data_IF_144651152935
#
_entry.id   IF_144651152935
#
_cell.length_a   1.000
_cell.length_b   1.000
_cell.length_c   1.000
_cell.angle_alpha   90.00
_cell.angle_beta   90.00
_cell.angle_gamma   90.00
#
_symmetry.space_group_name_H-M   'P 1'
#
loop_
_entity.id
_entity.type
_entity.pdbx_description
1 polymer ?
#
# COMPACT_ATOMS: atom_id res chain seq x y z
N UNK A 1 -16.44 -24.99 -12.12
CA UNK A 1 -15.58 -23.86 -13.31
C UNK A 1 -14.40 -24.55 -12.96
N UNK A 2 -13.75 -25.59 -13.93
CA UNK A 2 -12.59 -26.41 -13.87
C UNK A 2 -11.53 -25.46 -13.86
N UNK A 3 -10.44 -25.64 -13.34
CA UNK A 3 -9.16 -24.55 -12.86
C UNK A 3 -7.97 -24.97 -13.80
N UNK A 4 -7.50 -25.50 -14.45
CA UNK A 4 -6.76 -26.24 -14.93
C UNK A 4 -6.37 -25.70 -16.72
N UNK A 5 -6.35 -24.36 -16.75
CA UNK A 5 -6.62 -23.99 -18.18
C UNK A 5 -6.58 -22.07 -17.75
N UNK A 6 -5.01 -21.70 -17.18
CA UNK A 6 -4.96 -19.78 -17.29
C UNK A 6 -5.34 -18.95 -18.14
N UNK A 7 -5.89 -19.61 -19.44
CA UNK A 7 -5.98 -18.98 -20.85
C UNK A 7 -7.55 -18.89 -20.78
N UNK A 8 -7.89 -19.57 -20.18
CA UNK A 8 -9.49 -19.62 -20.74
C UNK A 8 -10.23 -18.78 -20.01
N UNK A 9 -9.64 -18.19 -18.86
CA UNK A 9 -10.96 -17.50 -17.73
C UNK A 9 -11.38 -16.32 -18.17
N UNK A 10 -10.47 -15.55 -19.25
CA UNK A 10 -10.74 -14.35 -19.76
C UNK A 10 -11.56 -14.21 -20.83
N UNK A 11 -11.53 -15.36 -21.60
CA UNK A 11 -12.65 -15.38 -22.88
C UNK A 11 -13.89 -16.16 -22.28
N UNK A 12 -13.91 -16.57 -21.55
CA UNK A 12 -15.62 -17.42 -20.28
C UNK A 12 -15.88 -15.97 -19.85
N UNK A 13 -15.26 -15.52 -19.11
CA UNK A 13 -15.61 -14.18 -18.63
C UNK A 13 -16.16 -13.09 -19.53
N UNK A 14 -15.48 -12.51 -20.93
CA UNK A 14 -16.27 -11.61 -21.61
C UNK A 14 -17.23 -11.96 -22.55
N UNK A 15 -17.48 -14.00 -22.60
CA UNK A 15 -18.83 -14.44 -23.22
C UNK A 15 -20.00 -14.60 -21.83
N UNK A 16 -19.50 -14.47 -20.99
CA UNK A 16 -20.41 -14.07 -19.98
C UNK A 16 -21.11 -12.78 -19.79
N UNK A 17 -20.30 -11.86 -19.76
CA UNK A 17 -20.64 -10.43 -19.63
C UNK A 17 -21.40 -9.98 -20.76
N UNK A 18 -20.79 -10.91 -22.15
CA UNK A 18 -21.52 -10.23 -23.44
C UNK A 18 -23.17 -10.66 -22.93
N UNK A 19 -23.42 -11.87 -22.87
CA UNK A 19 -24.53 -12.68 -22.60
C UNK A 19 -25.39 -11.91 -21.64
N UNK A 20 -24.98 -11.91 -20.41
CA UNK A 20 -25.33 -10.47 -19.12
C UNK A 20 -25.82 -9.45 -19.94
N UNK A 21 -24.71 -8.84 -20.70
CA UNK A 21 -25.51 -7.68 -21.32
C UNK A 21 -26.37 -7.73 -22.47
N UNK A 22 -27.17 -8.27 -23.00
CA UNK A 22 -27.59 -9.44 -24.09
C UNK A 22 -28.85 -9.26 -23.33
N UNK A 23 -28.85 -9.82 -21.86
CA UNK A 23 -29.97 -9.59 -21.47
C UNK A 23 -30.70 -8.30 -20.74
N UNK A 24 -29.57 -7.54 -19.65
CA UNK A 24 -29.63 -6.34 -19.66
C UNK A 24 -28.97 -5.39 -20.43
N UNK A 25 -28.76 -4.68 -21.16
CA UNK A 25 -28.21 -3.69 -22.28
C UNK A 25 -28.11 -2.66 -21.13
N UNK A 26 -28.25 -2.23 -20.01
CA UNK A 26 -28.07 -0.79 -19.40
C UNK A 26 -27.64 -1.12 -18.29
N UNK A 27 -26.98 -2.12 -17.80
CA UNK A 27 -26.34 -2.82 -16.73
C UNK A 27 -25.12 -1.98 -16.64
N UNK A 28 -24.75 -1.00 -16.62
CA UNK A 28 -23.61 -0.02 -16.45
C UNK A 28 -21.88 -0.97 -15.71
N UNK A 29 -22.89 -1.71 -14.74
CA UNK A 29 -21.98 -2.53 -13.49
C UNK A 29 -20.70 -3.94 -14.61
N UNK A 30 -22.15 -4.36 -15.85
CA UNK A 30 -21.42 -5.53 -16.72
C UNK A 30 -19.79 -4.87 -17.59
N UNK A 31 -20.58 -3.69 -18.17
CA UNK A 31 -19.80 -2.69 -19.18
C UNK A 31 -18.50 -2.38 -18.24
N UNK A 32 -18.30 -1.98 -16.77
CA UNK A 32 -17.07 -1.48 -16.46
C UNK A 32 -16.34 -2.48 -15.82
N UNK A 33 -16.95 -4.25 -15.89
CA UNK A 33 -16.50 -5.25 -15.53
C UNK A 33 -16.04 -6.22 -17.02
N UNK A 34 -16.80 -5.63 -17.87
CA UNK A 34 -16.08 -6.05 -19.40
C UNK A 34 -14.88 -4.96 -20.26
N UNK A 35 -15.01 -4.09 -19.54
CA UNK A 35 -13.75 -3.15 -19.94
C UNK A 35 -12.43 -3.25 -18.79
N UNK A 36 -12.48 -3.72 -17.60
CA UNK A 36 -11.54 -4.38 -16.76
C UNK A 36 -10.81 -5.92 -17.45
N UNK A 37 -12.02 -6.35 -18.32
CA UNK A 37 -11.55 -7.82 -18.75
C UNK A 37 -10.49 -7.80 -20.13
N UNK A 38 -11.20 -6.53 -21.11
CA UNK A 38 -10.24 -5.98 -22.30
C UNK A 38 -9.44 -5.54 -21.89
N UNK A 39 -8.95 -4.55 -20.37
CA UNK A 39 -7.76 -4.23 -20.19
C UNK A 39 -6.87 -5.20 -19.94
N UNK A 40 -7.31 -6.23 -19.35
CA UNK A 40 -6.12 -7.55 -19.18
C UNK A 40 -6.43 -8.09 -20.62
N UNK A 41 -6.71 -8.39 -21.13
CA UNK A 41 -6.52 -9.12 -22.75
C UNK A 41 -5.62 -7.86 -23.60
N UNK A 42 -5.59 -6.78 -23.12
CA UNK A 42 -5.09 -5.77 -24.03
C UNK A 42 -5.90 -5.11 -25.96
N UNK A 43 -6.68 -5.80 -25.27
CA UNK A 43 -7.96 -4.78 -25.93
C UNK A 43 -8.74 -3.56 -25.48
N UNK A 44 -7.40 -2.95 -25.93
CA UNK A 44 -7.78 -1.20 -25.74
C UNK A 44 -8.89 -0.63 -25.91
N UNK A 45 -9.17 -0.40 -27.59
CA UNK A 45 -10.33 -0.06 -28.15
C UNK A 45 -11.25 -0.48 -27.42
N UNK A 46 -12.04 -1.86 -27.47
CA UNK A 46 -13.21 -2.36 -26.81
C UNK A 46 -13.30 -1.82 -25.07
N UNK A 47 -11.87 -2.20 -24.50
CA UNK A 47 -11.66 -1.52 -22.96
C UNK A 47 -12.19 -0.09 -22.97
N UNK A 48 -11.89 0.94 -23.72
CA UNK A 48 -12.37 2.36 -23.76
C UNK A 48 -14.22 2.32 -24.15
N UNK A 49 -14.63 1.44 -24.98
CA UNK A 49 -15.61 1.95 -25.35
C UNK A 49 -16.66 1.18 -24.36
N UNK A 50 -16.50 0.34 -23.58
CA UNK A 50 -16.87 -0.45 -22.36
C UNK A 50 -17.38 0.53 -21.28
N UNK A 51 -15.65 0.82 -21.02
CA UNK A 51 -15.86 1.78 -19.77
C UNK A 51 -16.50 3.58 -20.32
N UNK A 52 -16.91 3.61 -21.84
CA UNK A 52 -17.41 5.25 -21.51
C UNK A 52 -18.94 4.43 -21.48
N UNK A 53 -19.44 3.23 -22.15
CA UNK A 53 -21.08 2.65 -21.79
C UNK A 53 -20.89 2.45 -20.35
N UNK A 54 -19.85 2.35 -19.47
CA UNK A 54 -20.09 1.85 -17.83
C UNK A 54 -20.20 3.49 -17.55
N UNK A 55 -20.09 5.13 -18.29
CA UNK A 55 -19.69 6.08 -17.12
C UNK A 55 -18.18 6.11 -16.80
N UNK A 56 -17.41 5.56 -16.87
CA UNK A 56 -15.85 5.51 -16.48
C UNK A 56 -15.13 6.09 -17.45
N UNK A 57 -15.05 7.57 -17.05
CA UNK A 57 -14.68 8.14 -18.48
C UNK A 57 -12.70 8.25 -18.25
N UNK A 58 -12.56 7.97 -16.96
CA UNK A 58 -11.00 8.23 -16.52
C UNK A 58 -10.42 6.82 -16.73
N UNK A 59 -11.19 5.66 -17.16
CA UNK A 59 -10.78 4.35 -17.42
C UNK A 59 -10.87 4.51 -19.04
N UNK A 60 -11.42 4.68 -19.23
CA UNK A 60 -11.32 4.59 -20.80
C UNK A 60 -10.92 5.84 -21.59
N UNK A 61 -9.94 7.09 -21.08
CA UNK A 61 -9.22 7.77 -21.13
C UNK A 61 -7.77 6.91 -21.09
N UNK A 62 -7.24 6.09 -19.76
CA UNK A 62 -6.46 5.49 -19.35
C UNK A 62 -6.06 4.37 -21.13
N UNK A 63 -7.26 3.39 -21.54
CA UNK A 63 -7.45 2.68 -22.32
C UNK A 63 -6.81 3.47 -23.67
N UNK A 64 -7.35 4.71 -24.16
CA UNK A 64 -6.98 5.17 -25.29
C UNK A 64 -5.49 5.80 -25.23
N UNK A 65 -4.81 6.18 -24.02
CA UNK A 65 -3.43 6.33 -24.25
C UNK A 65 -2.70 5.56 -24.26
N UNK A 66 -3.08 3.90 -23.91
CA UNK A 66 -2.32 2.43 -24.34
C UNK A 66 -2.78 2.25 -25.83
N UNK A 67 -3.24 3.02 -26.38
CA UNK A 67 -3.19 2.64 -28.04
C UNK A 67 -2.95 3.58 -28.60
N UNK A 68 -1.72 4.51 -27.91
CA UNK A 68 -1.41 6.37 -28.42
C UNK A 68 -2.74 6.65 -29.29
N UNK A 69 -3.59 6.40 -29.19
CA UNK A 69 -4.84 6.96 -29.66
C UNK A 69 -5.28 8.69 -29.51
N UNK A 70 -4.23 9.38 -30.28
CA UNK A 70 -4.77 10.80 -29.44
C UNK A 70 -5.88 11.29 -29.40
N UNK A 71 -6.32 10.91 -30.65
CA UNK A 71 -7.60 11.17 -31.60
C UNK A 71 -9.00 10.78 -30.93
N UNK A 72 -8.97 9.50 -29.92
CA UNK A 72 -9.94 8.84 -29.85
C UNK A 72 -9.89 9.62 -28.51
N UNK A 73 -9.05 9.90 -27.96
CA UNK A 73 -8.54 10.70 -26.56
C UNK A 73 -9.54 12.48 -26.60
N UNK A 74 -8.73 12.67 -27.47
CA UNK A 74 -9.48 14.34 -28.28
C UNK A 74 -10.84 14.87 -28.27
N UNK A 75 -11.81 13.61 -28.36
CA UNK A 75 -12.99 13.22 -29.01
C UNK A 75 -13.51 12.91 -27.79
N UNK A 76 -12.95 12.30 -27.06
CA UNK A 76 -13.47 12.06 -25.72
C UNK A 76 -13.56 13.38 -24.75
N UNK A 77 -12.62 13.87 -24.19
CA UNK A 77 -12.55 15.17 -23.87
C UNK A 77 -13.24 16.74 -24.51
N UNK A 78 -13.38 16.38 -25.29
CA UNK A 78 -14.24 17.23 -26.35
C UNK A 78 -16.06 17.27 -25.87
N UNK A 79 -16.19 15.96 -25.85
CA UNK A 79 -17.81 15.61 -25.57
C UNK A 79 -17.37 15.90 -24.40
N UNK A 80 -17.22 15.87 -23.11
CA UNK A 80 -17.28 15.74 -22.08
C UNK A 80 -17.17 17.24 -21.29
N UNK A 81 -16.04 17.67 -22.50
CA UNK A 81 -16.30 19.35 -22.15
C UNK A 81 -17.67 19.90 -22.72
N UNK A 82 -18.17 19.57 -23.99
CA UNK A 82 -19.64 19.88 -24.22
C UNK A 82 -20.47 19.53 -23.49
N UNK A 83 -20.64 18.57 -22.39
CA UNK A 83 -21.89 18.32 -21.56
C UNK A 83 -21.08 18.81 -20.14
N UNK A 84 -19.94 19.54 -19.86
CA UNK A 84 -19.40 19.99 -18.41
C UNK A 84 -19.48 18.99 -17.39
N UNK A 85 -19.14 18.00 -17.99
CA UNK A 85 -19.41 16.73 -17.22
C UNK A 85 -17.53 16.93 -16.14
N UNK A 86 -17.53 16.10 -14.96
CA UNK A 86 -16.48 16.90 -13.76
C UNK A 86 -15.32 16.06 -14.32
N UNK A 87 -15.35 14.86 -15.07
CA UNK A 87 -14.52 14.08 -15.72
C UNK A 87 -13.21 14.68 -16.48
N UNK A 88 -13.66 15.63 -17.29
CA UNK A 88 -13.09 16.43 -18.37
C UNK A 88 -12.04 17.29 -18.25
N UNK A 89 -11.56 17.73 -16.84
CA UNK A 89 -10.43 17.95 -15.97
C UNK A 89 -9.60 16.83 -15.38
N UNK A 90 -9.89 15.77 -15.30
CA UNK A 90 -9.37 14.20 -15.10
C UNK A 90 -8.92 14.17 -16.16
N UNK A 91 -9.65 13.88 -17.45
CA UNK A 91 -8.71 13.65 -18.71
C UNK A 91 -7.83 14.87 -19.32
N UNK A 92 -7.92 16.40 -18.60
CA UNK A 92 -6.71 17.05 -19.01
C UNK A 92 -5.79 16.88 -18.05
N UNK A 93 -5.71 16.47 -17.11
CA UNK A 93 -4.84 15.60 -16.22
C UNK A 93 -3.74 15.01 -16.85
N UNK A 94 -4.75 13.33 -17.34
CA UNK A 94 -3.91 12.34 -17.48
C UNK A 94 -3.58 12.52 -18.76
N UNK A 95 -3.90 13.77 -20.11
CA UNK A 95 -3.30 13.99 -20.69
C UNK A 95 -1.71 14.85 -20.64
N UNK A 96 -1.79 15.49 -19.49
CA UNK A 96 -0.91 16.30 -19.49
C UNK A 96 0.25 15.43 -18.84
N UNK A 97 -0.12 14.34 -18.06
CA UNK A 97 1.04 13.70 -17.37
C UNK A 97 1.65 13.10 -18.19
N UNK A 98 0.27 12.59 -19.72
CA UNK A 98 1.38 11.54 -20.65
C UNK A 98 2.18 12.42 -21.42
N UNK A 99 1.98 13.89 -21.77
CA UNK A 99 2.50 14.71 -22.67
C UNK A 99 3.94 14.70 -21.85
N UNK A 100 3.51 14.78 -20.52
CA UNK A 100 5.16 15.43 -19.16
C UNK A 100 5.57 14.08 -19.41
N UNK A 101 5.14 12.77 -19.49
CA UNK A 101 6.00 10.94 -19.77
C UNK A 101 7.18 10.85 -20.90
N UNK A 102 6.18 11.83 -22.28
CA UNK A 102 7.05 11.84 -23.24
C UNK A 102 8.22 12.91 -23.58
N UNK A 103 7.96 13.69 -22.45
CA UNK A 103 9.39 14.98 -22.29
C UNK A 103 8.80 16.33 -23.27
N UNK A 104 7.57 16.27 -23.56
CA UNK A 104 7.19 16.89 -24.29
C UNK A 104 6.16 18.06 -23.33
N UNK A 105 7.36 18.98 -23.01
CA UNK A 105 6.66 19.35 -21.31
C UNK A 105 5.73 20.86 -20.95
N UNK A 106 5.87 21.52 -22.72
CA UNK A 106 5.27 22.78 -22.58
C UNK A 106 3.58 22.52 -23.35
N UNK A 107 3.37 21.39 -23.40
CA UNK A 107 2.43 20.36 -24.06
C UNK A 107 1.36 20.44 -22.57
N UNK A 108 2.60 19.41 -21.41
CA UNK A 108 1.87 19.05 -20.45
C UNK A 108 1.32 20.68 -19.77
N UNK A 109 2.78 21.54 -19.40
CA UNK A 109 2.22 22.67 -19.12
C UNK A 109 0.74 23.52 -19.56
N UNK A 110 0.68 23.64 -20.92
CA UNK A 110 -0.85 24.30 -21.25
C UNK A 110 -2.32 23.54 -20.60
N UNK A 111 -1.86 22.06 -20.87
CA UNK A 111 -3.34 21.35 -20.32
C UNK A 111 -3.38 21.70 -18.59
N UNK A 112 -2.17 22.21 -17.85
CA UNK A 112 -2.54 21.99 -16.63
C UNK A 112 -3.02 23.19 -16.20
N UNK A 113 -2.14 24.23 -16.74
CA UNK A 113 -3.06 25.49 -16.42
C UNK A 113 -4.58 25.53 -17.21
N UNK A 114 -5.00 25.09 -17.62
CA UNK A 114 -6.48 24.77 -18.31
C UNK A 114 -7.11 24.42 -17.50
N UNK A 115 -6.78 23.38 -16.67
CA UNK A 115 -7.38 22.60 -15.55
C UNK A 115 -7.39 23.73 -14.25
N UNK A 116 -6.35 24.26 -13.99
CA UNK A 116 -6.22 25.18 -12.69
C UNK A 116 -6.92 26.40 -12.97
N UNK A 117 -7.09 26.50 -14.41
CA UNK A 117 -8.22 28.12 -14.27
C UNK A 117 -9.52 28.27 -14.64
N UNK A 118 -9.76 26.46 -15.19
CA UNK A 118 -11.23 26.54 -15.04
C UNK A 118 -12.10 25.48 -13.72
N UNK A 119 -10.98 24.80 -13.51
CA UNK A 119 -11.67 23.40 -12.81
C UNK A 119 -11.28 23.75 -11.24
N UNK A 120 -12.25 24.53 -10.00
CA UNK A 120 -11.94 24.38 -8.93
C UNK A 120 -12.02 23.22 -7.77
N UNK A 121 -12.27 22.34 -8.28
CA UNK A 121 -12.40 21.24 -7.33
C UNK A 121 -10.02 20.80 -7.89
N UNK A 122 -10.06 20.86 -9.16
CA UNK A 122 -8.67 20.47 -9.41
C UNK A 122 -7.83 20.99 -9.79
N UNK A 123 -7.93 22.34 -9.21
CA UNK A 123 -6.89 23.48 -8.93
C UNK A 123 -5.60 23.06 -8.52
N UNK A 124 -5.86 22.36 -6.66
CA UNK A 124 -4.57 22.24 -6.10
C UNK A 124 -4.16 20.88 -6.86
N UNK A 125 -4.76 20.00 -7.41
CA UNK A 125 -3.49 18.85 -8.29
C UNK A 125 -2.86 19.57 -9.53
N UNK A 126 -3.67 20.76 -10.10
CA UNK A 126 -2.94 21.11 -10.98
C UNK A 126 -2.01 21.83 -11.15
N UNK A 127 -2.03 22.56 -9.69
CA UNK A 127 -0.79 23.34 -9.67
C UNK A 127 0.41 22.54 -8.68
N UNK A 128 0.12 21.32 -8.13
CA UNK A 128 0.86 20.86 -8.42
C UNK A 128 1.61 20.31 -8.69
N UNK A 129 0.88 19.64 -10.04
CA UNK A 129 1.80 19.07 -10.95
C UNK A 129 2.61 20.02 -11.96
N UNK A 130 2.09 21.60 -11.76
CA UNK A 130 2.75 22.38 -12.52
C UNK A 130 3.88 22.17 -11.55
N UNK A 131 4.44 22.45 -10.51
CA UNK A 131 5.50 23.01 -9.21
C UNK A 131 6.02 21.25 -9.67
N UNK A 132 5.54 20.09 -9.62
CA UNK A 132 6.51 19.18 -9.97
C UNK A 132 7.50 19.25 -11.11
N UNK A 133 6.34 19.47 -12.51
CA UNK A 133 7.04 19.70 -13.79
C UNK A 133 8.21 20.91 -13.53
N UNK A 134 7.84 21.87 -13.25
CA UNK A 134 9.39 23.29 -12.73
C UNK A 134 10.32 22.67 -12.22
N UNK A 135 10.16 21.94 -11.20
CA UNK A 135 11.22 21.46 -10.27
C UNK A 135 11.83 19.85 -10.87
N UNK A 136 11.52 19.35 -12.04
CA UNK A 136 12.01 18.43 -12.81
C UNK A 136 12.68 18.98 -14.16
N UNK A 137 11.91 19.81 -14.47
CA UNK A 137 13.09 21.13 -16.30
C UNK A 137 14.06 21.69 -15.20
N UNK A 138 14.07 21.86 -13.73
CA UNK A 138 15.21 22.73 -12.86
C UNK A 138 15.07 23.57 -12.95
N UNK A 139 13.69 24.14 -13.49
CA UNK A 139 13.47 25.73 -13.05
C UNK A 139 12.55 26.05 -11.86
N UNK A 140 13.67 25.91 -10.96
CA UNK A 140 13.96 25.82 -9.13
C UNK A 140 13.05 26.88 -8.90
N UNK A 141 13.19 27.98 -9.45
CA UNK A 141 12.72 29.21 -8.81
C UNK A 141 11.01 29.29 -9.12
N UNK A 142 10.79 28.77 -10.56
CA UNK A 142 9.16 28.81 -11.01
C UNK A 142 8.02 27.86 -9.94
N UNK A 143 9.11 26.68 -9.76
CA UNK A 143 9.15 25.35 -8.71
C UNK A 143 8.43 25.97 -7.55
N UNK A 144 9.87 26.63 -6.95
CA UNK A 144 9.47 27.35 -5.28
C UNK A 144 8.45 28.60 -5.41
N UNK A 145 8.21 29.09 -5.93
CA UNK A 145 7.17 30.20 -5.72
C UNK A 145 5.96 29.17 -6.33
N UNK A 146 5.52 28.07 -6.86
CA UNK A 146 4.07 27.64 -7.34
C UNK A 146 4.61 26.46 -6.09
N UNK A 147 5.20 25.78 -5.41
CA UNK A 147 5.20 25.56 -4.03
C UNK A 147 4.73 26.41 -2.74
N UNK A 148 5.74 27.90 -2.84
CA UNK A 148 5.06 28.54 -1.58
C UNK A 148 3.62 28.85 -2.06
N UNK A 149 2.67 29.11 -3.26
CA UNK A 149 1.34 29.43 -3.36
C UNK A 149 0.75 27.61 -2.87
N UNK A 150 1.26 26.91 -3.16
CA UNK A 150 0.33 25.46 -2.66
C UNK A 150 0.07 25.46 -1.10
N UNK A 151 1.54 25.63 -0.23
CA UNK A 151 1.52 25.80 0.94
C UNK A 151 0.65 26.76 1.36
N UNK A 152 0.43 28.20 1.01
CA UNK A 152 -0.05 28.94 1.52
C UNK A 152 -1.53 28.69 1.47
N UNK A 153 -2.33 28.05 0.37
CA UNK A 153 -3.46 27.44 0.01
C UNK A 153 -4.03 26.66 0.29
N UNK A 154 -2.87 25.15 -0.14
CA UNK A 154 -3.15 24.16 0.85
C UNK A 154 -2.25 23.34 1.61
N UNK A 155 -1.86 23.80 3.41
CA UNK A 155 -0.76 23.68 3.74
C UNK A 155 -0.73 22.37 3.91
N UNK A 156 0.19 21.09 3.83
CA UNK A 156 0.42 19.67 3.02
C UNK A 156 2.07 19.63 3.65
N UNK A 157 2.11 18.88 4.62
CA UNK A 157 3.87 18.53 4.48
C UNK A 157 4.46 18.00 3.37
N UNK A 158 3.68 17.56 2.32
CA UNK A 158 4.08 17.17 1.12
C UNK A 158 4.81 18.19 0.32
N UNK A 159 3.81 19.45 0.70
CA UNK A 159 4.47 20.46 -0.45
C UNK A 159 5.82 21.53 0.83
N UNK A 160 5.78 21.25 1.80
CA UNK A 160 6.43 21.53 2.62
C UNK A 160 7.58 21.24 2.36
N UNK A 161 7.78 19.78 2.11
CA UNK A 161 8.96 18.96 1.75
C UNK A 161 9.59 19.52 0.75
N UNK A 162 8.72 19.52 -0.56
CA UNK A 162 9.26 19.88 -1.82
C UNK A 162 9.60 20.96 -2.06
N UNK A 163 9.08 22.19 -1.25
CA UNK A 163 9.56 23.18 -1.09
C UNK A 163 10.85 23.49 -0.06
N UNK A 164 11.20 22.96 0.65
CA UNK A 164 12.40 22.66 1.90
C UNK A 164 13.58 22.02 0.63
N UNK A 165 13.61 20.51 -0.32
CA UNK A 165 14.44 20.07 -1.00
C UNK A 165 14.56 21.37 -2.28
N UNK A 166 13.21 22.52 -2.65
CA UNK A 166 13.80 23.42 -3.83
C UNK A 166 14.49 24.29 -3.12
N UNK A 167 14.47 24.51 -2.07
CA UNK A 167 15.49 25.89 -1.05
C UNK A 167 16.62 25.02 -0.78
N UNK A 168 16.91 24.14 -0.66
CA UNK A 168 18.25 23.56 -0.56
C UNK A 168 18.81 23.36 -1.76
N UNK A 169 18.46 23.16 -3.16
CA UNK A 169 18.73 23.36 -4.36
C UNK A 169 19.10 24.46 -4.62
N UNK A 170 18.59 25.58 -4.41
CA UNK A 170 18.91 27.02 -4.80
C UNK A 170 19.82 27.40 -4.25
N UNK A 171 20.58 26.82 -3.07
CA UNK A 171 21.44 27.66 -2.20
C UNK A 171 20.91 27.91 -1.32
N UNK A 172 19.85 27.99 -0.65
CA UNK A 172 19.28 28.83 0.31
C UNK A 172 18.92 28.16 1.74
N UNK A 173 19.75 27.61 2.49
CA UNK A 173 19.50 26.72 3.23
C UNK A 173 19.00 27.30 4.52
N UNK A 174 19.37 28.42 5.06
CA UNK A 174 18.86 29.26 6.14
C UNK A 174 16.90 29.29 5.70
N UNK A 175 16.80 29.48 4.87
CA UNK A 175 15.05 29.56 4.49
C UNK A 175 14.47 27.99 4.63
N UNK A 176 15.05 27.07 4.42
CA UNK A 176 14.99 26.01 4.23
C UNK A 176 15.17 25.28 5.72
N UNK A 177 15.95 25.52 6.36
CA UNK A 177 15.47 25.26 7.78
C UNK A 177 14.43 25.55 8.71
N UNK A 178 13.84 26.89 8.10
CA UNK A 178 12.40 27.42 8.64
C UNK A 178 11.26 26.80 8.17
N UNK A 179 10.75 25.91 6.99
CA UNK A 179 10.18 24.85 7.13
C UNK A 179 10.14 24.18 7.92
N UNK A 180 8.81 24.12 8.37
CA UNK A 180 8.48 22.79 9.52
C UNK A 180 7.39 21.46 8.95
N UNK A 181 8.25 20.13 9.17
CA UNK A 181 6.79 19.58 8.88
C UNK A 181 6.94 18.65 10.25
N UNK A 182 4.94 19.01 10.42
CA UNK A 182 4.22 18.98 11.61
C UNK A 182 3.53 17.85 11.53
N UNK A 183 3.19 16.83 10.78
CA UNK A 183 2.16 16.11 10.53
C UNK A 183 3.24 14.49 11.33
N UNK A 184 2.53 12.96 11.13
CA UNK A 184 3.01 12.48 11.27
C UNK A 184 3.21 11.21 10.33
N UNK A 185 2.52 11.68 8.93
CA UNK A 185 2.85 11.16 7.73
C UNK A 185 3.80 10.65 7.26
N UNK A 186 3.80 10.31 5.89
CA UNK A 186 5.14 9.95 4.74
C UNK A 186 5.96 10.91 4.80
N UNK A 187 5.52 12.38 4.71
CA UNK A 187 6.28 13.47 4.51
C UNK A 187 6.89 14.24 5.56
N UNK A 188 6.23 14.40 6.67
CA UNK A 188 7.12 14.29 7.58
C UNK A 188 8.01 13.69 8.53
N UNK A 189 8.17 12.57 8.21
CA UNK A 189 9.19 11.63 8.86
C UNK A 189 9.93 11.01 7.39
N UNK A 190 10.31 11.99 6.19
CA UNK A 190 10.76 11.22 4.99
C UNK A 190 12.00 11.08 5.31
N UNK A 191 12.75 12.42 6.03
CA UNK A 191 14.11 12.26 6.03
C UNK A 191 14.99 10.96 6.65
N UNK A 192 14.31 11.04 7.62
CA UNK A 192 14.44 9.62 8.85
C UNK A 192 14.61 8.22 7.69
N UNK A 193 13.07 8.11 6.87
CA UNK A 193 12.44 6.81 6.47
C UNK A 193 13.96 6.76 5.15
N UNK A 194 13.90 8.19 4.80
CA UNK A 194 15.26 8.20 3.53
C UNK A 194 16.59 7.33 4.07
N UNK A 195 16.89 8.13 5.43
CA UNK A 195 18.12 7.40 6.26
C UNK A 195 18.04 6.10 6.11
N UNK A 196 16.68 5.96 6.89
CA UNK A 196 16.36 4.22 6.52
C UNK A 196 16.66 3.65 5.67
N UNK A 197 16.48 3.58 4.77
CA UNK A 197 16.45 2.77 3.16
C UNK A 197 17.98 3.24 2.39
N UNK A 198 18.07 3.72 2.55
CA UNK A 198 19.98 4.17 2.22
C UNK A 198 20.69 3.61 3.20
N UNK A 199 21.09 3.88 4.31
CA UNK A 199 21.66 2.91 5.34
C UNK A 199 21.67 1.29 5.70
N UNK A 200 20.26 1.24 5.57
CA UNK A 200 20.37 -0.08 5.67
C UNK A 200 20.50 -0.93 4.05
N UNK A 201 21.99 -1.44 4.71
CA UNK A 201 22.34 -2.58 4.12
C UNK A 201 22.35 -4.13 4.58
N UNK A 202 22.07 -4.86 3.34
CA UNK A 202 21.84 -6.48 3.50
C UNK A 202 22.65 -7.07 4.32
N UNK A 203 23.90 -6.60 4.92
CA UNK A 203 24.98 -7.14 5.98
C UNK A 203 24.84 -7.05 7.23
N UNK A 204 24.29 -6.61 7.96
CA UNK A 204 24.00 -6.28 9.16
C UNK A 204 23.18 -7.71 9.70
N UNK A 205 23.67 -8.56 10.25
CA UNK A 205 23.06 -9.53 10.89
C UNK A 205 22.01 -9.20 11.92
N UNK A 206 20.60 -8.99 11.84
CA UNK A 206 19.55 -8.23 12.75
C UNK A 206 19.64 -9.85 13.82
N UNK A 207 20.15 -9.12 14.78
CA UNK A 207 19.87 -9.69 15.67
C UNK A 207 18.70 -8.87 16.57
N UNK A 208 17.34 -9.23 16.00
CA UNK A 208 16.11 -9.03 16.64
C UNK A 208 16.27 -9.93 17.65
N UNK A 209 16.33 -9.93 19.01
CA UNK A 209 15.97 -10.26 20.20
C UNK A 209 14.33 -10.57 20.42
N UNK A 210 13.55 -10.99 19.96
CA UNK A 210 12.06 -11.12 19.98
C UNK A 210 11.41 -10.66 21.46
N UNK A 211 12.28 -9.85 21.76
CA UNK A 211 11.85 -9.40 23.25
C UNK A 211 10.54 -8.02 22.68
N UNK A 212 9.80 -7.87 23.74
CA UNK A 212 8.75 -6.98 23.87
C UNK A 212 9.51 -5.84 23.80
N UNK A 213 9.26 -4.20 23.22
CA UNK A 213 9.95 -3.30 23.72
C UNK A 213 9.81 -2.80 25.24
N UNK A 214 11.05 -2.63 25.48
CA UNK A 214 10.93 -2.65 26.55
C UNK A 214 10.27 -1.66 27.85
N UNK A 215 9.18 -1.99 28.67
CA UNK A 215 8.08 -1.22 29.29
C UNK A 215 6.34 -2.19 29.51
N UNK A 216 6.52 -2.97 28.45
CA UNK A 216 5.48 -4.19 28.63
C UNK A 216 5.84 -5.28 29.72
N UNK A 217 5.43 -4.96 30.76
CA UNK A 217 5.15 -6.58 31.68
C UNK A 217 4.05 -6.94 31.28
N UNK A 218 4.35 -8.28 30.71
CA UNK A 218 3.13 -9.14 30.58
C UNK A 218 2.57 -9.15 31.55
N UNK A 219 0.94 -8.96 31.74
CA UNK A 219 -0.25 -8.97 31.96
C UNK A 219 0.07 -10.30 32.74
N UNK A 220 0.41 -10.79 33.84
CA UNK A 220 0.61 -12.24 34.25
C UNK A 220 -0.96 -12.18 34.76
N UNK A 221 -1.81 -12.84 33.41
CA UNK A 221 -3.33 -13.01 34.11
C UNK A 221 -2.63 -15.04 34.26
N UNK A 222 -2.25 -14.48 35.73
CA UNK A 222 -2.55 -15.74 36.57
C UNK A 222 -3.66 -16.57 36.65
N UNK A 223 -3.66 -18.12 36.18
CA UNK A 223 -4.93 -18.61 36.92
C UNK A 223 -4.23 -18.19 38.34
N UNK A 224 -5.52 -17.43 38.80
CA UNK A 224 -5.43 -17.33 40.62
C UNK A 224 -6.39 -18.71 41.29
N UNK A 225 -5.72 -19.86 40.89
CA UNK A 225 -6.00 -20.75 42.01
C UNK A 225 -6.25 -20.55 43.31
N UNK A 226 -7.70 -19.88 43.31
CA UNK A 226 -7.69 -19.10 44.62
C UNK A 226 -8.78 -17.83 44.70
N UNK A 227 -10.07 -18.04 44.30
CA UNK A 227 -10.96 -17.43 45.42
C UNK A 227 -12.18 -17.57 44.75
N UNK A 228 -12.96 -18.99 44.13
CA UNK A 228 -14.14 -18.92 44.29
C UNK A 228 -14.73 -18.07 45.16
N UNK A 229 -15.05 -16.77 44.70
CA UNK A 229 -16.06 -16.30 45.54
C UNK A 229 -17.40 -16.63 45.24
N UNK A 230 -18.23 -17.55 46.11
CA UNK A 230 -19.92 -18.48 45.96
C UNK A 230 -20.38 -16.94 45.78
N UNK A 231 -20.99 -16.78 44.08
CA UNK A 231 -22.02 -15.87 43.98
C UNK A 231 -21.95 -15.81 42.58
N UNK A 232 -22.88 -16.73 41.75
CA UNK A 232 -23.02 -16.88 40.63
C UNK A 232 -22.58 -16.40 39.12
N UNK A 233 -21.18 -16.71 39.23
CA UNK A 233 -20.35 -16.37 38.01
C UNK A 233 -20.48 -16.68 36.95
N UNK A 234 -20.94 -16.54 35.67
CA UNK A 234 -20.94 -16.42 34.44
C UNK A 234 -19.46 -16.80 33.81
N UNK A 235 -19.02 -17.40 33.28
CA UNK A 235 -17.54 -16.81 33.11
C UNK A 235 -17.75 -15.73 32.24
N UNK A 236 -16.60 -14.57 32.18
CA UNK A 236 -16.13 -13.46 31.32
C UNK A 236 -15.92 -14.17 30.25
N UNK A 237 -16.05 -13.34 29.00
CA UNK A 237 -15.99 -13.50 27.56
C UNK A 237 -14.70 -14.06 27.13
N UNK A 238 -14.04 -12.90 27.59
CA UNK A 238 -12.37 -13.91 27.66
C UNK A 238 -12.02 -15.33 28.22
N UNK A 239 -12.58 -15.45 29.42
CA UNK A 239 -12.62 -16.88 29.89
C UNK A 239 -13.35 -17.79 29.02
N UNK A 240 -14.28 -17.61 28.57
CA UNK A 240 -15.04 -18.50 27.21
C UNK A 240 -13.98 -18.79 26.09
N UNK A 241 -13.17 -17.24 25.62
CA UNK A 241 -12.64 -17.57 24.79
C UNK A 241 -11.45 -18.64 24.82
N UNK A 242 -10.99 -18.53 26.29
CA UNK A 242 -9.85 -19.20 26.28
C UNK A 242 -9.97 -20.70 26.27
N UNK A 243 -11.52 -20.90 27.03
CA UNK A 243 -11.42 -22.52 26.58
C UNK A 243 -12.13 -22.92 25.55
N UNK A 244 -12.49 -21.74 24.83
CA UNK A 244 -13.13 -22.45 23.07
C UNK A 244 -11.49 -22.47 22.61
N UNK A 245 -10.25 -21.98 22.42
CA UNK A 245 -8.83 -22.07 22.15
C UNK A 245 -8.57 -23.63 22.55
N UNK A 246 -8.74 -24.21 23.69
CA UNK A 246 -8.47 -25.56 24.35
C UNK A 246 -9.08 -26.39 23.37
N UNK A 247 -10.85 -26.23 23.54
CA UNK A 247 -11.54 -27.40 22.46
C UNK A 247 -11.47 -27.09 20.72
N UNK A 248 -10.15 -26.18 20.55
CA UNK A 248 -9.93 -26.44 18.96
C UNK A 248 -10.81 -25.09 18.55
N UNK A 249 -11.53 -24.42 19.12
CA UNK A 249 -12.93 -23.91 18.29
C UNK A 249 -12.23 -22.11 18.29
N UNK A 250 -11.43 -22.08 17.19
CA UNK A 250 -10.51 -20.81 17.15
C UNK A 250 -11.88 -19.91 16.72
N UNK A 251 -12.51 -20.17 15.65
CA UNK A 251 -13.84 -18.81 15.29
C UNK A 251 -14.63 -18.61 16.44
N UNK A 252 -15.00 -19.49 17.05
CA UNK A 252 -15.99 -19.26 18.30
C UNK A 252 -15.37 -18.26 18.70
N UNK A 253 -13.65 -18.69 20.03
CA UNK A 253 -13.15 -18.01 20.79
C UNK A 253 -12.85 -16.38 19.83
N UNK A 254 -12.53 -16.46 18.71
CA UNK A 254 -12.19 -14.84 18.17
C UNK A 254 -13.56 -14.20 18.04
N UNK A 255 -14.89 -14.67 18.04
CA UNK A 255 -16.19 -14.12 18.37
C UNK A 255 -16.61 -13.59 19.97
N UNK A 256 -16.19 -14.59 20.93
CA UNK A 256 -16.13 -14.02 22.11
C UNK A 256 -15.51 -12.87 22.68
N UNK A 257 -14.15 -13.12 22.30
CA UNK A 257 -13.30 -11.67 22.01
C UNK A 257 -13.39 -10.79 21.25
N UNK A 258 -14.01 -10.73 20.52
CA UNK A 258 -14.45 -9.64 19.93
C UNK A 258 -16.16 -8.99 20.46
N UNK A 259 -16.63 -9.67 20.56
CA UNK A 259 -17.82 -9.14 21.70
C UNK A 259 -17.05 -8.78 22.75
N UNK A 260 -16.34 -8.98 23.52
CA UNK A 260 -15.92 -8.23 24.46
C UNK A 260 -15.53 -6.85 24.03
N UNK A 261 -14.41 -6.98 22.81
CA UNK A 261 -13.70 -6.08 22.58
C UNK A 261 -14.68 -4.84 22.26
N UNK A 262 -16.16 -5.10 21.26
CA UNK A 262 -16.90 -4.43 21.32
C UNK A 262 -17.83 -3.57 22.12
N UNK A 263 -17.92 -3.92 23.07
CA UNK A 263 -19.31 -3.69 24.27
C UNK A 263 -18.01 -3.08 25.52
N UNK A 264 -17.30 -3.46 25.68
CA UNK A 264 -16.44 -2.58 27.07
C UNK A 264 -15.31 -1.81 26.66
N UNK A 265 -15.49 -1.33 26.83
CA UNK A 265 -13.95 -0.41 27.44
C UNK A 265 -13.15 -0.84 28.66
N UNK A 266 -13.47 -1.71 29.86
CA UNK A 266 -13.02 -2.16 30.49
C UNK A 266 -12.23 -3.67 29.83
N UNK A 267 -11.18 -3.81 29.92
CA UNK A 267 -10.70 -4.89 29.42
C UNK A 267 -9.83 -4.75 28.05
N UNK A 268 -9.59 -3.97 27.23
CA UNK A 268 -9.32 -3.57 26.23
C UNK A 268 -8.07 -4.14 25.79
N UNK A 269 -6.98 -3.83 27.16
CA UNK A 269 -5.35 -4.97 26.88
C UNK A 269 -5.42 -5.83 26.88
N UNK A 270 -6.51 -6.34 28.16
CA UNK A 270 -6.85 -8.23 28.26
C UNK A 270 -7.11 -8.54 26.79
N UNK A 271 -8.11 -8.22 26.01
CA UNK A 271 -8.51 -8.54 24.94
C UNK A 271 -7.45 -8.58 23.86
N UNK A 272 -6.40 -7.73 23.90
CA UNK A 272 -5.20 -7.14 22.75
C UNK A 272 -4.41 -8.18 23.17
N UNK A 273 -4.12 -8.69 24.23
CA UNK A 273 -2.88 -9.50 24.96
C UNK A 273 -3.79 -11.11 24.38
N UNK A 274 -5.20 -11.30 24.52
CA UNK A 274 -5.58 -12.28 24.20
C UNK A 274 -5.46 -12.30 22.76
N UNK A 275 -5.71 -11.35 21.74
CA UNK A 275 -5.50 -11.80 20.19
C UNK A 275 -3.83 -11.68 19.72
N UNK A 276 -3.20 -11.24 20.50
CA UNK A 276 -1.90 -11.35 20.17
C UNK A 276 -1.08 -12.76 20.85
N UNK A 277 -1.00 -13.28 21.80
CA UNK A 277 -1.35 -14.33 22.58
C UNK A 277 -1.75 -15.70 22.17
N UNK A 278 -2.44 -16.01 21.10
CA UNK A 278 -3.49 -16.86 20.05
C UNK A 278 -3.05 -16.46 18.96
N UNK A 279 -2.54 -15.36 18.37
CA UNK A 279 -1.85 -15.88 17.34
C UNK A 279 -3.16 -14.60 16.44
N UNK A 280 -4.08 -13.94 16.96
CA UNK A 280 -5.18 -13.17 16.05
C UNK A 280 -4.64 -11.88 15.39
N UNK A 281 -3.34 -12.14 15.10
CA UNK A 281 -2.41 -10.78 14.82
C UNK A 281 -2.78 -9.74 13.79
N UNK A 282 -4.13 -10.43 12.86
CA UNK A 282 -5.58 -9.17 12.31
C UNK A 282 -6.00 -8.22 12.88
N UNK A 283 -6.22 -8.55 14.24
CA UNK A 283 -7.33 -7.77 15.44
C UNK A 283 -5.88 -6.50 16.03
N UNK A 284 -4.67 -7.04 16.23
CA UNK A 284 -3.64 -5.91 17.37
C UNK A 284 -3.68 -4.89 16.23
N UNK A 285 -3.57 -4.60 15.21
CA UNK A 285 -4.15 -2.94 14.67
C UNK A 285 -5.04 -2.15 14.96
N UNK A 286 -6.38 -2.80 15.27
CA UNK A 286 -7.49 -2.40 15.66
C UNK A 286 -7.47 -2.19 17.55
N UNK A 287 -6.13 -2.38 18.23
CA UNK A 287 -6.15 -2.45 19.31
C UNK A 287 -5.60 -0.99 19.79
N UNK A 288 -4.87 -0.34 18.43
CA UNK A 288 -4.39 1.09 19.20
C UNK A 288 -5.38 1.94 19.18
N UNK A 289 -6.74 2.14 18.87
CA UNK A 289 -7.75 3.08 19.45
C UNK A 289 -7.82 2.97 20.49
N UNK A 290 -7.93 1.93 21.26
CA UNK A 290 -8.36 1.81 22.83
C UNK A 290 -7.61 1.35 23.88
N UNK A 291 -6.53 1.46 23.77
CA UNK A 291 -5.28 1.10 24.64
C UNK A 291 -4.22 2.92 24.83
N UNK A 292 -3.89 2.64 26.03
CA UNK A 292 -2.75 3.91 26.11
C UNK A 292 -1.55 4.07 25.15
N UNK A 293 -1.30 5.50 24.59
CA UNK A 293 -0.66 5.94 23.93
C UNK A 293 0.56 5.14 23.84
N UNK A 294 1.33 4.68 24.95
CA UNK A 294 2.07 3.60 25.60
C UNK A 294 2.21 2.23 24.74
N UNK A 295 1.10 1.82 24.69
CA UNK A 295 0.73 0.39 24.02
C UNK A 295 0.83 0.87 22.61
N UNK A 296 -0.27 1.74 22.18
CA UNK A 296 -0.41 1.71 21.28
C UNK A 296 0.62 1.58 19.78
N UNK A 297 1.24 1.59 19.58
CA UNK A 297 2.93 1.34 18.94
C UNK A 297 2.95 0.01 18.98
N UNK A 298 2.96 -0.58 19.92
CA UNK A 298 3.16 -2.03 20.11
C UNK A 298 2.22 -3.08 19.46
N UNK A 299 1.21 -2.24 19.47
CA UNK A 299 -0.18 -3.23 18.69
C UNK A 299 -0.52 -2.55 17.38
N UNK A 300 -0.30 -1.47 17.36
CA UNK A 300 -0.39 -0.96 15.55
C UNK A 300 1.01 -2.00 14.87
N UNK A 301 1.83 -1.60 15.45
CA UNK A 301 2.97 -2.74 14.71
C UNK A 301 3.37 -3.79 15.34
N UNK A 302 2.64 -4.96 15.29
CA UNK A 302 2.99 -5.97 16.07
C UNK A 302 4.15 -6.92 15.20
N UNK A 303 5.11 -7.76 16.33
CA UNK A 303 6.14 -8.61 15.49
C UNK A 303 5.14 -10.05 15.45
N UNK A 304 4.41 -9.46 14.39
CA UNK A 304 3.52 -11.18 13.27
C UNK A 304 4.21 -12.27 13.46
N UNK A 305 3.83 -12.88 13.95
CA UNK A 305 4.35 -14.76 13.25
C UNK A 305 5.81 -14.56 13.54
N UNK A 306 6.31 -14.48 15.33
CA UNK A 306 7.95 -14.04 15.25
C UNK A 306 8.65 -15.29 14.77
N UNK A 307 8.49 -16.68 15.31
CA UNK A 307 9.47 -17.84 14.64
C UNK A 307 9.48 -17.49 13.44
N UNK A 308 8.62 -17.63 12.94
CA UNK A 308 8.66 -17.73 11.20
C UNK A 308 9.09 -16.57 10.47
N UNK A 309 8.83 -15.50 10.74
CA UNK A 309 9.60 -14.14 10.53
C UNK A 309 10.68 -14.18 10.84
N UNK A 310 11.32 -14.82 11.63
CA UNK A 310 12.95 -14.40 12.16
C UNK A 310 13.51 -15.36 11.34
N UNK A 311 13.09 -16.82 11.26
CA UNK A 311 13.48 -18.10 10.43
C UNK A 311 13.94 -17.55 9.23
N UNK A 312 12.44 -16.89 8.50
CA UNK A 312 12.75 -16.58 6.86
C UNK A 312 13.98 -15.44 6.65
N UNK A 313 13.69 -14.71 7.59
CA UNK A 313 14.57 -13.60 7.52
C UNK A 313 16.06 -14.55 7.52
N UNK A 314 16.75 -15.32 8.72
CA UNK A 314 17.67 -15.82 7.98
C UNK A 314 17.99 -16.68 6.79
N UNK A 315 17.32 -17.37 6.52
CA UNK A 315 16.57 -18.22 5.06
C UNK A 315 17.16 -17.51 3.94
N UNK A 316 16.58 -15.87 3.82
CA UNK A 316 16.62 -14.94 2.99
C UNK A 316 17.06 -13.65 2.91
N UNK A 317 17.78 -13.59 4.09
CA UNK A 317 19.12 -12.36 4.05
C UNK A 317 18.10 -10.93 4.03
N UNK A 318 16.60 -11.04 4.42
CA UNK A 318 15.51 -9.81 4.54
C UNK A 318 15.43 -9.81 5.57
N UNK A 319 15.47 -8.00 6.47
CA UNK A 319 15.16 -7.69 7.45
C UNK A 319 13.66 -8.08 7.35
N UNK A 320 13.71 -8.89 8.75
CA UNK A 320 11.90 -9.39 9.57
C UNK A 320 11.20 -7.91 9.71
N UNK A 321 11.73 -6.64 9.92
CA UNK A 321 11.27 -6.05 9.84
C UNK A 321 10.26 -5.21 8.74
N UNK A 322 10.97 -5.24 7.58
CA UNK A 322 11.00 -4.81 6.30
C UNK A 322 9.67 -5.80 5.92
N UNK A 323 9.85 -7.40 6.22
CA UNK A 323 8.90 -8.52 5.81
C UNK A 323 7.89 -8.22 6.53
N UNK A 324 7.59 -7.50 8.19
CA UNK A 324 6.54 -7.35 8.43
C UNK A 324 6.03 -6.06 8.28
N UNK A 325 6.62 -4.94 7.57
CA UNK A 325 6.11 -3.99 6.93
C UNK A 325 5.20 -3.99 5.19
N UNK A 326 5.68 -5.26 5.16
CA UNK A 326 5.21 -5.74 3.76
C UNK A 326 3.88 -6.31 3.87
N UNK A 327 4.08 -7.30 5.19
CA UNK A 327 3.05 -8.22 5.32
C UNK A 327 1.69 -7.44 5.87
N UNK A 328 1.92 -6.50 7.00
CA UNK A 328 1.02 -5.59 7.07
C UNK A 328 -0.11 -4.44 6.16
N UNK A 329 1.05 -4.61 5.22
CA UNK A 329 0.08 -3.35 4.28
C UNK A 329 -0.36 -4.79 2.82
N UNK A 330 -0.06 -5.86 2.72
CA UNK A 330 -1.01 -6.36 2.36
C UNK A 330 -2.23 -7.45 2.35
N UNK A 331 -1.82 -7.91 4.01
CA UNK A 331 -2.99 -8.61 4.06
C UNK A 331 -3.56 -7.86 5.77
N UNK A 332 -3.04 -6.83 6.24
CA UNK A 332 -2.74 -6.75 8.20
C UNK A 332 -2.80 -8.14 8.74
N UNK A 333 -1.96 -8.92 8.65
CA UNK A 333 -1.62 -10.50 9.03
C UNK A 333 -2.67 -11.28 8.76
N UNK A 334 -3.59 -11.44 8.11
CA UNK A 334 -4.50 -12.51 7.91
C UNK A 334 -4.20 -13.35 6.73
N UNK A 335 -3.66 -14.79 7.20
CA UNK A 335 -3.46 -15.76 6.70
C UNK A 335 -4.48 -16.11 5.69
N UNK A 336 -5.77 -16.23 5.66
CA UNK A 336 -6.89 -16.32 4.71
C UNK A 336 -7.35 -14.96 3.51
N UNK A 337 -6.12 -13.91 3.52
CA UNK A 337 -6.67 -12.86 3.05
C UNK A 337 -6.57 -13.48 1.05
N UNK A 338 -7.60 -12.88 -0.03
CA UNK A 338 -7.36 -13.06 -1.18
C UNK A 338 -8.08 -11.87 -1.78
N UNK A 339 -7.16 -10.65 -2.48
CA UNK A 339 -7.23 -10.00 -2.81
C UNK A 339 -8.73 -10.08 -4.27
N UNK A 340 -9.33 -8.90 -4.35
CA UNK A 340 -9.91 -8.94 -5.90
C UNK A 340 -9.63 -9.10 -7.13
N UNK A 341 -8.00 -8.94 -6.86
CA UNK A 341 -7.06 -9.53 -8.18
C UNK A 341 -6.92 -10.55 -8.11
N UNK A 342 -6.99 -11.63 -6.91
CA UNK A 342 -6.60 -13.35 -6.35
C UNK A 342 -4.66 -13.28 -5.96
N UNK A 343 -4.68 -12.13 -5.87
CA UNK A 343 -3.35 -12.36 -4.70
C UNK A 343 -4.07 -12.96 -3.41
N UNK A 344 -3.02 -13.82 -2.87
CA UNK A 344 -3.40 -14.77 -1.52
C UNK A 344 -2.09 -14.82 -0.50
N UNK A 345 -2.71 -14.69 0.71
CA UNK A 345 -1.99 -15.38 2.22
C UNK A 345 -1.82 -14.10 2.73
N UNK A 346 -0.79 -13.83 3.64
CA UNK A 346 0.01 -12.96 4.55
C UNK A 346 1.05 -11.72 3.81
N UNK A 347 1.22 -12.30 2.55
CA UNK A 347 2.35 -11.61 1.60
C UNK A 347 1.69 -11.39 0.49
N UNK A 348 0.34 -11.45 -0.10
CA UNK A 348 -0.81 -11.17 -1.24
C UNK A 348 0.13 -11.26 -2.46
N UNK A 349 0.89 -12.96 -2.27
CA UNK A 349 1.37 -13.15 -3.60
C UNK A 349 0.30 -13.69 -5.27
N UNK A 350 0.29 -13.31 -6.28
CA UNK A 350 0.01 -13.09 -7.38
C UNK A 350 0.21 -14.68 -7.81
N UNK A 351 -0.90 -15.91 -8.32
CA UNK A 351 -0.76 -17.20 -8.32
C UNK A 351 0.70 -17.30 -9.11
N UNK A 352 0.59 -16.63 -10.20
CA UNK A 352 2.21 -16.57 -11.20
C UNK A 352 3.55 -16.69 -10.03
N UNK A 353 3.44 -15.27 -9.83
CA UNK A 353 4.13 -14.98 -8.67
C UNK A 353 4.50 -16.37 -7.26
N UNK A 354 3.76 -16.37 -6.90
CA UNK A 354 3.54 -18.01 -5.78
C UNK A 354 4.42 -19.31 -6.73
N UNK A 355 4.16 -19.41 -8.04
CA UNK A 355 4.45 -20.38 -8.94
C UNK A 355 6.24 -20.25 -8.93
N UNK A 356 6.37 -18.90 -9.08
CA UNK A 356 8.00 -19.10 -9.49
C UNK A 356 8.73 -18.68 -8.02
N UNK A 357 8.02 -18.90 -6.70
CA UNK A 357 8.76 -18.29 -5.39
C UNK A 357 8.61 -19.78 -4.93
N UNK A 358 7.48 -20.04 -4.93
CA UNK A 358 7.26 -21.43 -3.60
C UNK A 358 7.90 -22.73 -4.45
N UNK A 359 8.12 -23.35 -5.86
CA UNK A 359 8.44 -24.26 -6.08
C UNK A 359 7.62 -25.65 -5.93
N UNK A 360 6.51 -25.32 -5.75
CA UNK A 360 5.85 -26.67 -5.43
C UNK A 360 4.73 -27.45 -6.33
N UNK A 361 4.60 -29.26 -6.35
CA UNK A 361 3.96 -29.38 -7.11
C UNK A 361 2.56 -29.72 -6.48
N UNK A 362 2.18 -28.75 -5.65
CA UNK A 362 0.77 -28.59 -5.35
C UNK A 362 0.14 -27.62 -6.01
N UNK A 363 -1.31 -27.39 -5.68
CA UNK A 363 -2.13 -25.86 -6.13
C UNK A 363 -1.47 -25.00 -5.41
N UNK A 364 -0.76 -24.17 -5.91
CA UNK A 364 -0.36 -22.93 -5.20
C UNK A 364 -1.08 -21.98 -4.60
N UNK A 365 -2.19 -21.98 -4.88
CA UNK A 365 -4.07 -21.42 -3.72
C UNK A 365 -3.72 -22.28 -2.38
N UNK A 366 -3.49 -23.63 -2.69
CA UNK A 366 -3.42 -24.24 -0.82
C UNK A 366 -2.02 -23.56 -0.41
N UNK A 367 -1.17 -23.77 -0.96
CA UNK A 367 0.17 -23.64 -0.33
C UNK A 367 0.05 -22.07 -0.07
N UNK A 368 -0.37 -21.44 -0.92
CA UNK A 368 -0.10 -19.69 0.16
C UNK A 368 -1.20 -19.69 0.84
N UNK A 369 -2.21 -20.77 1.66
CA UNK A 369 -2.87 -20.12 2.45
C UNK A 369 -2.09 -20.67 3.56
N UNK A 370 -1.43 -20.99 3.66
CA UNK A 370 0.30 -21.71 4.87
C UNK A 370 0.87 -20.35 5.22
N UNK A 371 1.04 -20.05 6.39
CA UNK A 371 1.54 -19.09 6.96
C UNK A 371 2.92 -18.96 6.76
N UNK A 372 3.30 -19.80 6.97
CA UNK A 372 4.99 -20.47 6.49
C UNK A 372 5.32 -20.16 5.04
N UNK A 373 4.93 -21.03 4.51
CA UNK A 373 4.98 -21.37 3.21
C UNK A 373 4.33 -19.44 2.13
N UNK A 374 4.22 -19.06 2.50
CA UNK A 374 3.12 -17.54 2.26
C UNK A 374 4.19 -16.38 2.58
N UNK A 375 4.84 -16.48 4.12
CA UNK A 375 5.83 -15.50 4.35
C UNK A 375 7.28 -16.04 3.74
N UNK A 376 7.90 -17.37 3.35
CA UNK A 376 8.62 -17.67 2.86
C UNK A 376 8.96 -17.03 1.27
N UNK A 377 7.67 -17.81 0.34
CA UNK A 377 7.86 -17.75 -1.09
C UNK A 377 7.72 -15.59 -0.95
N UNK A 378 7.00 -15.18 0.00
CA UNK A 378 7.02 -13.46 -0.56
C UNK A 378 8.49 -12.90 0.35
N UNK A 379 9.19 -13.35 1.20
CA UNK A 379 10.51 -12.91 1.78
C UNK A 379 11.49 -13.21 0.13
N UNK A 380 11.24 -14.77 -0.48
CA UNK A 380 12.47 -14.52 -1.26
C UNK A 380 11.74 -14.19 -2.94
N UNK A 381 10.71 -13.25 -2.94
CA UNK A 381 10.35 -12.66 -4.25
C UNK A 381 10.86 -10.62 -3.73
N UNK A 382 10.80 -10.59 -2.39
CA UNK A 382 11.54 -9.77 -2.14
C UNK A 382 13.27 -9.57 -2.38
N UNK A 383 13.58 -10.31 -1.78
CA UNK A 383 15.20 -10.52 -1.61
C UNK A 383 15.17 -10.49 -3.33
N UNK A 384 14.48 -11.13 -4.03
CA UNK A 384 14.99 -11.03 -5.63
C UNK A 384 14.80 -9.58 -6.51
N UNK A 385 14.28 -8.78 -5.48
CA UNK A 385 13.92 -7.45 -5.81
C UNK A 385 14.91 -6.58 -5.46
N UNK A 386 14.97 -6.51 -3.87
CA UNK A 386 16.14 -5.81 -3.20
C UNK A 386 17.79 -6.37 -3.91
N UNK A 387 17.68 -7.33 -4.38
CA UNK A 387 18.87 -7.95 -5.62
C UNK A 387 18.86 -7.04 -6.48
N UNK A 388 18.23 -6.87 -7.59
CA UNK A 388 17.66 -6.28 -8.52
C UNK A 388 17.36 -5.09 -8.57
N UNK A 389 17.56 -4.63 -7.80
CA UNK A 389 17.34 -2.97 -8.01
C UNK A 389 18.47 -2.30 -6.94
N UNK A 390 19.11 -2.62 -5.72
CA UNK A 390 19.61 -2.36 -5.03
C UNK A 390 19.31 -1.06 -4.02
N UNK A 391 17.72 -1.11 -4.06
CA UNK A 391 17.35 0.08 -3.30
C UNK A 391 15.80 -0.70 -2.85
N UNK A 392 15.62 0.10 -1.63
CA UNK A 392 14.49 -0.91 -0.53
C UNK A 392 12.64 -0.22 -1.45
N UNK A 393 13.18 1.13 -1.75
CA UNK A 393 12.18 2.47 -1.93
C UNK A 393 11.69 1.26 -3.54
N UNK A 394 12.39 1.19 -4.27
CA UNK A 394 12.40 0.13 -6.20
C UNK A 394 11.88 -0.91 -5.44
N UNK A 395 12.02 -1.81 -4.69
CA UNK A 395 12.19 -3.39 -4.54
C UNK A 395 10.77 -2.79 -3.75
N UNK A 396 10.04 -2.89 -3.01
CA UNK A 396 8.45 -2.20 -2.77
C UNK A 396 8.13 -1.97 -3.71
N UNK A 397 8.33 -0.65 -4.94
CA UNK A 397 7.69 -0.58 -4.98
C UNK A 397 6.93 -1.17 -6.73
N UNK A 398 8.06 -2.41 -6.71
CA UNK A 398 8.22 -3.70 -7.75
C UNK A 398 7.57 -4.48 -7.33
N UNK A 399 7.21 -4.85 -6.21
CA UNK A 399 6.25 -5.74 -5.03
C UNK A 399 5.24 -5.88 -5.27
N UNK A 400 4.74 -4.27 -5.47
CA UNK A 400 3.32 -4.48 -6.01
C UNK A 400 3.05 -3.48 -7.34
N UNK A 401 3.76 -3.61 -8.47
CA UNK A 401 3.49 -2.73 -9.63
C UNK A 401 4.20 -3.89 -10.49
N UNK A 402 5.19 -4.86 -9.99
CA UNK A 402 5.96 -6.01 -11.09
C UNK A 402 7.42 -5.08 -11.23
N UNK A 403 7.96 -6.16 -11.36
CA UNK A 403 9.87 -5.57 -11.70
C UNK A 403 9.68 -5.19 -13.05
N UNK A 404 9.01 -5.60 -14.18
CA UNK A 404 9.38 -4.44 -15.16
C UNK A 404 8.06 -3.49 -15.38
N UNK A 405 7.50 -3.18 -14.61
CA UNK A 405 6.99 -2.16 -14.56
C UNK A 405 8.03 -0.74 -13.68
N UNK A 406 8.74 -1.03 -12.78
CA UNK A 406 9.66 -0.22 -11.98
C UNK A 406 10.51 -0.05 -13.51
N UNK A 407 11.54 -1.40 -13.66
CA UNK A 407 12.49 -0.86 -14.65
C UNK A 407 12.28 -0.61 -15.58
N UNK A 408 11.37 -0.18 -16.30
CA UNK A 408 11.00 0.65 -17.44
C UNK A 408 10.83 2.45 -16.66
N UNK A 409 9.80 2.49 -15.67
CA UNK A 409 10.22 3.81 -15.15
C UNK A 409 11.51 4.55 -15.25
N UNK A 410 12.71 3.19 -14.52
CA UNK A 410 13.99 4.33 -13.84
C UNK A 410 14.86 4.13 -14.74
N UNK A 411 14.52 3.42 -16.14
CA UNK A 411 15.07 3.43 -17.62
C UNK A 411 14.61 4.99 -18.31
N UNK A 412 13.44 5.45 -18.14
CA UNK A 412 12.46 6.83 -19.14
C UNK A 412 12.96 7.72 -18.06
N UNK A 413 13.35 7.90 -16.79
CA UNK A 413 13.70 8.74 -16.18
C UNK A 413 14.76 8.81 -14.93
N UNK A 414 15.73 9.78 -15.18
CA UNK A 414 17.50 9.99 -14.20
C UNK A 414 16.37 10.85 -12.75
N UNK A 415 16.12 9.92 -11.84
CA UNK A 415 15.56 10.50 -10.62
C UNK A 415 17.42 10.63 -9.33
N UNK A 416 16.86 11.89 -8.83
CA UNK A 416 18.42 12.02 -7.90
C UNK A 416 18.62 10.90 -6.57
N UNK A 417 17.21 10.88 -6.29
CA UNK A 417 17.06 9.84 -5.37
C UNK A 417 15.89 9.27 -5.30
N UNK A 418 15.46 8.67 -3.78
CA UNK A 418 14.47 7.32 -3.75
C UNK A 418 13.21 8.39 -3.67
N UNK A 419 13.36 9.42 -2.82
CA UNK A 419 12.28 10.17 -2.89
C UNK A 419 11.49 11.29 -4.45
N UNK A 420 12.04 11.47 -5.00
CA UNK A 420 11.82 11.71 -6.52
C UNK A 420 11.30 10.93 -7.18
N UNK A 421 11.92 9.30 -7.37
CA UNK A 421 10.92 8.19 -7.64
C UNK A 421 9.89 8.01 -6.79
N UNK A 422 9.51 8.02 -5.89
CA UNK A 422 8.44 7.75 -5.01
C UNK A 422 7.36 9.06 -5.17
N UNK A 423 7.63 9.94 -5.23
CA UNK A 423 6.83 11.24 -5.80
C UNK A 423 6.40 10.91 -7.50
N UNK A 424 7.03 10.49 -7.94
CA UNK A 424 6.84 10.37 -9.78
C UNK A 424 6.36 9.09 -10.24
N UNK A 425 6.02 7.49 -8.86
CA UNK A 425 5.46 6.68 -9.47
C UNK A 425 4.38 6.82 -10.35
N UNK A 426 3.93 6.46 -11.65
CA UNK A 426 2.77 6.89 -12.25
C UNK A 426 1.14 6.05 -11.94
N UNK A 427 1.81 5.02 -11.01
CA UNK A 427 0.48 4.23 -10.54
C UNK A 427 0.11 4.81 -9.09
N UNK A 428 -1.30 5.41 -9.19
CA UNK A 428 -1.58 6.22 -8.22
C UNK A 428 -1.37 5.22 -6.38
N UNK A 429 -1.69 3.91 -6.67
CA UNK A 429 -2.03 2.22 -5.91
C UNK A 429 -0.85 2.20 -5.17
N UNK A 430 0.69 2.28 -6.20
CA UNK A 430 2.01 0.94 -6.40
C UNK A 430 2.25 2.80 -5.30
N UNK A 431 2.19 3.89 -5.72
CA UNK A 431 3.11 4.92 -5.57
C UNK A 431 2.47 5.49 -3.80
N UNK A 432 1.16 5.12 -3.40
CA UNK A 432 0.65 5.34 -1.92
C UNK A 432 1.48 4.22 -1.28
N UNK A 433 0.91 2.63 -1.90
CA UNK A 433 1.58 1.82 -1.14
C UNK A 433 3.02 1.67 -1.06
N UNK A 434 3.95 2.37 -1.48
CA UNK A 434 5.36 1.90 -1.24
C UNK A 434 5.80 3.19 -0.22
N UNK A 435 5.03 4.16 -0.24
CA UNK A 435 4.89 5.28 0.87
C UNK A 435 4.46 4.75 2.09
N UNK A 436 3.58 4.23 2.02
CA UNK A 436 2.97 3.27 3.49
C UNK A 436 3.82 2.08 3.77
N UNK A 437 4.48 1.13 2.83
CA UNK A 437 5.31 0.13 3.21
C UNK A 437 6.40 0.74 4.19
N UNK A 438 7.37 2.10 3.09
CA UNK A 438 7.99 2.41 4.25
C UNK A 438 8.06 3.44 5.37
N UNK A 439 6.97 3.57 5.34
CA UNK A 439 6.64 4.45 6.94
C UNK A 439 6.38 3.15 7.89
N UNK A 440 5.15 2.24 7.39
CA UNK A 440 5.62 1.16 8.12
C UNK A 440 6.72 0.24 8.65
N UNK A 441 8.03 0.44 8.03
CA UNK A 441 9.20 -0.60 7.95
C UNK A 441 9.52 1.07 8.80
N UNK A 442 9.92 1.73 8.26
CA UNK A 442 10.28 2.98 9.41
C UNK A 442 9.62 2.69 11.10
N UNK A 443 8.38 2.74 11.12
CA UNK A 443 7.63 2.47 12.53
C UNK A 443 8.23 1.55 13.51
N UNK A 444 8.27 0.20 12.75
CA UNK A 444 9.11 -1.11 13.11
C UNK A 444 10.39 -0.62 13.54
N UNK A 445 11.14 -0.43 12.59
CA UNK A 445 12.61 0.08 13.01
C UNK A 445 12.67 1.26 13.97
N UNK A 446 11.98 2.01 14.36
CA UNK A 446 12.47 2.40 15.58
C UNK A 446 11.83 1.77 17.16
N UNK A 447 10.63 0.95 16.38
CA UNK A 447 10.29 0.43 17.44
C UNK A 447 10.69 -0.88 18.65
N UNK A 448 11.51 -1.46 17.68
CA UNK A 448 12.40 -2.53 17.85
C UNK A 448 13.97 -2.31 17.89
N UNK A 449 14.47 -1.43 17.30
CA UNK A 449 15.91 -0.41 17.28
C UNK A 449 16.45 -1.35 19.08
N UNK A 450 15.44 -0.83 19.63
CA UNK A 450 16.55 -0.76 21.23
C UNK A 450 16.49 -1.72 21.78
N UNK A 451 15.87 -3.52 21.47
CA UNK A 451 15.97 -4.59 22.07
C UNK A 451 17.44 -5.21 21.91
N UNK A 452 18.30 -4.36 21.18
CA UNK A 452 19.71 -4.98 21.00
C UNK A 452 20.48 -3.96 22.46
N UNK A 453 20.05 -4.17 23.58
CA UNK A 453 20.88 -3.56 24.98
C UNK A 453 20.77 -4.85 26.14
N UNK A 454 21.03 -6.12 25.90
CA UNK A 454 21.32 -7.12 27.04
C UNK A 454 21.79 -8.48 26.33
N UNK A 455 22.86 -8.78 25.84
CA UNK A 455 23.53 -9.50 26.13
C UNK A 455 24.79 -9.39 27.50
N UNK A 456 24.02 -10.41 28.26
CA UNK A 456 24.83 -10.98 29.89
C UNK A 456 24.56 -12.27 29.57
#
# INVERSE_FOLDING_TARGET
>A
VDYERPYNGLQEAEELLRYLLSVNPEKRLYYALLGSVYMRMKDFPSAAEAFIKAGLYYQAGVAYLRTEDEKALDSLQMRLFKRRHPDAFKILLLKAESFRRASKTEEAEKFLWQVYKFSEQDREEALWRLAWLSYLKRDLYSAMARLKRLNRLWPKDKYSYWLKKTLLKLGRPEEAKKIALNGDGFYSKIDEILEIIVTAKAEEPFRVTATQPSGLRPILVGFTRGRFLEKTFFPSSLERARALILLGQRELALKEALWQFNTGHVGADETCEFFRTHGFWYMMPWCEKRVSEQRAMSYRYPFAYPEMVIEVSEKTGVDPLLILAVMKQESRFRPSAISRSGAIGLMQLMPFTAERFLKTDQPVYKECLVPEKNIYAGARYLRFLLDRFQNIAYAVAAYNAGEGSVGRWLEGFAYEGPDEFMEDIPYAETNYYTKVVLSNYYHYRNLYKEVSLNTK
#
